data_IF_326203390583
#
_entry.id   IF_326203390583
#
_cell.length_a   1.000
_cell.length_b   1.000
_cell.length_c   1.000
_cell.angle_alpha   90.00
_cell.angle_beta   90.00
_cell.angle_gamma   90.00
#
_symmetry.space_group_name_H-M   'P 1'
#
loop_
_entity.id
_entity.type
_entity.pdbx_description
1 polymer ?
#
# COMPACT_ATOMS: atom_id res chain seq x y z
N UNK A 1 56.89 3.22 -35.30
CA UNK A 1 57.15 1.70 -35.51
C UNK A 1 56.96 1.07 -34.08
N UNK A 2 55.86 0.64 -33.74
CA UNK A 2 55.13 -0.40 -32.92
C UNK A 2 55.24 0.00 -31.24
N UNK A 3 54.34 0.64 -30.54
CA UNK A 3 53.43 0.06 -29.76
C UNK A 3 54.52 -1.60 -28.45
N UNK A 4 54.09 -0.56 -27.71
CA UNK A 4 54.38 -1.00 -26.07
C UNK A 4 54.23 -0.14 -25.21
N UNK A 5 52.51 0.56 -24.65
CA UNK A 5 52.91 1.43 -23.62
C UNK A 5 51.48 1.53 -22.76
N UNK A 6 50.44 0.31 -23.23
CA UNK A 6 49.21 0.71 -22.47
C UNK A 6 48.68 -0.88 -22.53
N UNK A 7 49.82 -2.31 -21.99
CA UNK A 7 49.13 -3.16 -21.91
C UNK A 7 49.17 -3.22 -20.03
N UNK A 8 48.48 -2.28 -19.28
CA UNK A 8 48.33 -2.12 -17.86
C UNK A 8 47.13 -3.25 -18.27
N UNK A 9 47.67 -4.49 -18.09
CA UNK A 9 46.48 -5.56 -17.42
C UNK A 9 46.30 -5.24 -16.01
N UNK A 10 44.98 -4.87 -16.06
CA UNK A 10 44.54 -4.48 -14.39
C UNK A 10 43.62 -6.62 -14.64
N UNK A 11 45.16 -7.27 -13.64
CA UNK A 11 45.15 -8.32 -12.67
C UNK A 11 43.95 -8.34 -12.21
N UNK A 12 42.33 -7.78 -12.28
CA UNK A 12 41.87 -7.85 -11.32
C UNK A 12 41.88 -9.09 -10.53
N UNK A 13 42.03 -9.15 -9.12
CA UNK A 13 42.58 -10.34 -8.50
C UNK A 13 41.09 -11.48 -8.44
N UNK A 14 41.20 -12.45 -8.91
CA UNK A 14 40.01 -13.57 -9.00
C UNK A 14 39.08 -13.43 -7.77
N UNK A 15 39.92 -13.46 -6.24
CA UNK A 15 38.71 -13.20 -5.22
C UNK A 15 38.03 -12.06 -5.00
N UNK A 16 38.25 -11.16 -5.99
CA UNK A 16 37.07 -10.06 -6.29
C UNK A 16 35.71 -10.43 -6.72
N UNK A 17 36.35 -11.17 -7.92
CA UNK A 17 35.28 -11.40 -8.88
C UNK A 17 34.60 -12.62 -8.32
N UNK A 18 34.98 -13.27 -7.57
CA UNK A 18 34.27 -14.52 -6.97
C UNK A 18 33.37 -13.94 -6.30
N UNK A 19 34.13 -13.30 -5.04
CA UNK A 19 33.04 -12.49 -4.26
C UNK A 19 32.03 -12.14 -4.47
N UNK A 20 31.88 -11.24 -5.77
CA UNK A 20 30.99 -10.63 -6.15
C UNK A 20 29.77 -11.28 -7.05
N UNK A 21 30.29 -11.91 -7.59
CA UNK A 21 30.03 -13.57 -8.49
C UNK A 21 28.73 -14.79 -7.33
N UNK A 22 29.49 -14.90 -6.16
CA UNK A 22 28.81 -15.34 -5.37
C UNK A 22 27.87 -14.49 -4.63
N UNK A 23 27.96 -13.15 -3.98
CA UNK A 23 27.51 -12.44 -3.42
C UNK A 23 25.76 -12.13 -4.28
N UNK A 24 25.89 -12.14 -5.71
CA UNK A 24 25.08 -11.90 -6.51
C UNK A 24 24.32 -13.43 -7.05
N UNK A 25 24.86 -14.38 -6.81
CA UNK A 25 24.17 -15.38 -6.68
C UNK A 25 23.54 -15.71 -5.52
N UNK A 26 23.58 -15.30 -4.38
CA UNK A 26 23.38 -16.02 -2.89
C UNK A 26 22.23 -14.25 -2.87
N UNK A 27 22.37 -13.19 -3.37
CA UNK A 27 21.35 -12.13 -3.31
C UNK A 27 20.16 -12.90 -4.68
N UNK A 28 20.61 -13.40 -5.30
CA UNK A 28 19.31 -13.46 -6.68
C UNK A 28 18.70 -15.30 -6.31
N UNK A 29 19.60 -15.95 -5.53
CA UNK A 29 18.92 -17.21 -5.02
C UNK A 29 17.98 -16.93 -3.55
N UNK A 30 18.23 -16.07 -3.05
CA UNK A 30 17.48 -15.11 -1.94
C UNK A 30 16.17 -14.45 -2.38
N UNK A 31 16.33 -13.95 -3.51
CA UNK A 31 15.35 -13.12 -4.08
C UNK A 31 14.56 -14.09 -4.91
N UNK A 32 14.92 -15.74 -5.23
CA UNK A 32 14.11 -16.17 -6.22
C UNK A 32 13.83 -17.61 -4.92
N UNK A 33 14.15 -17.44 -3.44
CA UNK A 33 13.42 -18.17 -2.53
C UNK A 33 12.01 -18.03 -2.85
N UNK A 34 11.33 -19.36 -2.55
CA UNK A 34 9.69 -19.18 -2.61
C UNK A 34 9.06 -18.09 -1.34
N UNK A 35 9.90 -17.67 -0.46
CA UNK A 35 9.31 -16.42 0.98
C UNK A 35 9.57 -14.80 0.69
N UNK A 36 9.94 -14.69 -0.51
CA UNK A 36 10.55 -12.90 -1.11
C UNK A 36 9.12 -13.12 -2.45
N UNK A 37 9.24 -13.96 -2.72
CA UNK A 37 8.22 -13.10 -4.00
C UNK A 37 6.53 -12.63 -3.77
N UNK A 38 6.53 -13.34 -2.22
CA UNK A 38 4.79 -12.11 -1.91
C UNK A 38 5.67 -10.71 -1.82
N UNK A 39 6.65 -11.11 -0.82
CA UNK A 39 7.10 -9.22 -0.23
C UNK A 39 7.42 -8.46 -1.85
N UNK A 40 8.01 -8.66 -2.55
CA UNK A 40 7.77 -7.99 -4.18
C UNK A 40 6.79 -7.69 -4.88
N UNK A 41 5.76 -8.53 -4.31
CA UNK A 41 4.29 -7.88 -4.98
C UNK A 41 3.83 -7.00 -4.28
N UNK A 42 3.98 -6.73 -2.73
CA UNK A 42 3.21 -6.07 -2.01
C UNK A 42 4.14 -4.39 -2.43
N UNK A 43 5.52 -4.56 -2.65
CA UNK A 43 6.27 -3.75 -3.03
C UNK A 43 5.64 -3.00 -4.47
N UNK A 44 5.82 -3.80 -5.19
CA UNK A 44 5.44 -3.40 -6.52
C UNK A 44 3.71 -2.39 -6.58
N UNK A 45 2.67 -3.16 -5.77
CA UNK A 45 1.72 -2.67 -5.74
C UNK A 45 1.53 -1.55 -4.48
N UNK A 46 2.40 -1.25 -3.37
CA UNK A 46 2.83 -0.47 -3.09
C UNK A 46 2.96 0.90 -3.95
N UNK A 47 3.92 0.49 -5.07
CA UNK A 47 4.66 2.15 -5.97
C UNK A 47 3.34 2.32 -6.70
N UNK A 48 2.45 1.44 -7.06
CA UNK A 48 1.40 1.75 -8.22
C UNK A 48 -0.03 2.53 -7.34
N UNK A 49 -0.22 2.11 -6.35
CA UNK A 49 -0.84 2.80 -5.42
C UNK A 49 -0.54 4.34 -4.98
N UNK A 50 0.65 4.21 -4.68
CA UNK A 50 1.23 5.37 -3.92
C UNK A 50 1.70 6.46 -5.51
N UNK A 51 1.95 5.61 -6.53
CA UNK A 51 1.48 7.19 -7.70
C UNK A 51 0.00 7.29 -7.79
N UNK A 52 -0.39 6.25 -8.01
CA UNK A 52 -2.08 6.57 -8.48
C UNK A 52 -2.69 7.60 -7.41
N UNK A 53 -2.05 7.78 -6.17
CA UNK A 53 -2.51 8.72 -5.05
C UNK A 53 -1.75 10.23 -5.12
N UNK A 54 -0.87 10.35 -5.67
CA UNK A 54 0.13 11.10 -5.75
C UNK A 54 -0.03 11.79 -7.27
N UNK A 55 -0.70 11.11 -8.22
CA UNK A 55 -0.87 11.72 -9.71
C UNK A 55 -2.72 12.02 -9.88
N UNK A 56 -3.36 10.89 -9.25
CA UNK A 56 -3.95 10.82 -10.08
C UNK A 56 -5.90 11.37 -9.24
N UNK A 57 -5.36 11.21 -7.59
CA UNK A 57 -6.15 11.56 -6.69
C UNK A 57 -5.91 13.04 -6.21
N UNK A 58 -7.09 13.61 -6.43
CA UNK A 58 -7.31 14.88 -5.76
C UNK A 58 -7.08 14.89 -4.56
N UNK A 59 -6.68 15.63 -3.90
CA UNK A 59 -6.52 15.72 -2.39
C UNK A 59 -8.04 15.61 -1.39
N UNK A 60 -8.98 15.79 -2.34
CA UNK A 60 -11.08 15.64 -1.44
C UNK A 60 -10.72 13.91 -1.73
N UNK A 61 -10.70 13.65 -3.00
CA UNK A 61 -10.62 12.25 -3.25
C UNK A 61 -9.53 11.29 -2.08
N UNK A 62 -8.94 11.42 -1.91
CA UNK A 62 -8.12 10.75 -1.05
C UNK A 62 -9.10 10.20 0.41
N UNK A 63 -9.06 11.56 1.13
CA UNK A 63 -10.29 11.18 2.37
C UNK A 63 -11.39 10.73 1.79
N UNK A 64 -12.13 10.59 1.10
CA UNK A 64 -13.25 9.49 0.49
C UNK A 64 -13.08 8.30 0.18
N UNK A 65 -11.75 8.16 -0.56
CA UNK A 65 -11.27 6.55 -0.64
C UNK A 65 -10.89 5.91 0.72
N UNK A 66 -10.18 6.57 1.98
CA UNK A 66 -9.89 6.18 3.22
C UNK A 66 -11.42 5.76 4.12
N UNK A 67 -12.29 6.75 4.34
CA UNK A 67 -13.82 6.04 4.74
C UNK A 67 -14.19 5.74 3.99
N UNK A 68 -14.19 5.34 2.53
CA UNK A 68 -14.24 4.02 1.46
C UNK A 68 -14.07 2.71 2.33
N UNK A 69 -13.31 2.47 2.40
CA UNK A 69 -12.24 1.70 2.52
C UNK A 69 -12.17 1.31 4.18
N UNK A 70 -12.73 1.98 5.06
CA UNK A 70 -12.83 1.68 6.23
C UNK A 70 -14.43 1.43 6.63
N UNK A 71 -15.10 2.05 5.84
CA UNK A 71 -16.45 1.04 5.70
C UNK A 71 -16.76 -0.39 4.94
N UNK A 72 -15.85 -0.19 4.03
CA UNK A 72 -15.83 -1.38 3.39
C UNK A 72 -15.14 -2.97 4.61
N UNK A 73 -14.30 -2.18 4.99
CA UNK A 73 -13.80 -3.37 6.08
C UNK A 73 -14.53 -3.58 7.56
N UNK A 74 -15.36 -2.53 7.28
CA UNK A 74 -16.88 -2.63 8.77
C UNK A 74 -17.95 -3.16 8.04
N UNK A 75 -18.35 -2.90 7.07
CA UNK A 75 -19.28 -3.87 6.42
C UNK A 75 -18.83 -5.40 6.04
N UNK A 76 -17.76 -5.71 5.75
CA UNK A 76 -17.35 -7.51 5.69
C UNK A 76 -16.97 -7.88 6.99
N UNK A 77 -16.73 -7.33 8.20
CA UNK A 77 -16.57 -7.98 9.29
C UNK A 77 -17.94 -8.03 10.41
N UNK A 78 -18.81 -7.15 9.68
CA UNK A 78 -20.29 -7.64 10.60
C UNK A 78 -21.12 -8.53 9.81
N UNK A 79 -20.55 -8.73 8.22
CA UNK A 79 -21.48 -9.43 7.36
C UNK A 79 -21.52 -11.22 7.80
N UNK A 80 -23.08 -10.98 7.84
CA UNK A 80 -23.64 -12.68 8.60
C UNK A 80 -23.24 -13.94 7.20
N UNK A 81 -21.83 -14.04 7.13
CA UNK A 81 -21.31 -15.35 6.12
C UNK A 81 -21.83 -16.44 6.35
N UNK A 82 -22.34 -16.50 7.96
CA UNK A 82 -22.99 -18.22 7.58
C UNK A 82 -24.42 -18.17 7.61
N UNK A 83 -25.48 -16.89 7.55
CA UNK A 83 -26.89 -17.08 7.66
C UNK A 83 -26.66 -17.52 5.63
N UNK A 84 -25.77 -16.20 4.80
CA UNK A 84 -25.65 -16.61 3.08
C UNK A 84 -25.06 -18.06 2.69
N UNK A 85 -24.19 -18.81 3.68
CA UNK A 85 -23.81 -20.51 3.36
C UNK A 85 -24.50 -20.87 3.13
N UNK A 86 -25.90 -21.17 3.60
CA UNK A 86 -26.44 -22.18 3.44
C UNK A 86 -27.31 -22.81 1.64
N UNK A 87 -26.44 -22.88 0.98
CA UNK A 87 -26.27 -23.12 -0.07
C UNK A 87 -25.68 -22.57 -1.23
N UNK A 88 -24.64 -21.96 -1.31
CA UNK A 88 -23.98 -21.53 -2.32
C UNK A 88 -22.17 -22.05 -1.56
N UNK A 89 -21.56 -22.57 -2.33
CA UNK A 89 -20.18 -23.72 -1.83
C UNK A 89 -18.78 -21.87 -2.45
N UNK A 90 -19.90 -21.29 -2.61
CA UNK A 90 -18.71 -19.57 -3.13
C UNK A 90 -18.78 -18.64 -1.71
N UNK A 91 -19.90 -18.71 -1.33
CA UNK A 91 -19.67 -17.78 0.04
C UNK A 91 -18.89 -17.70 1.37
N UNK A 92 -18.11 -19.17 1.40
CA UNK A 92 -17.07 -19.27 2.53
C UNK A 92 -15.56 -19.28 1.54
N UNK A 93 -15.80 -18.85 0.20
CA UNK A 93 -14.00 -18.68 -0.44
C UNK A 93 -13.46 -17.26 -0.35
N UNK A 94 -12.40 -17.13 0.13
CA UNK A 94 -11.49 -16.15 0.33
C UNK A 94 -11.80 -15.05 -0.60
N UNK A 95 -11.60 -15.22 -2.63
CA UNK A 95 -12.03 -14.18 -3.11
C UNK A 95 -13.17 -13.59 -2.97
N UNK A 96 -14.31 -14.71 -2.62
CA UNK A 96 -15.73 -13.85 -2.38
C UNK A 96 -15.53 -12.61 -1.65
N UNK A 97 -14.97 -12.79 -0.54
CA UNK A 97 -14.74 -11.49 0.61
C UNK A 97 -13.79 -10.36 -0.15
N UNK A 98 -13.16 -10.98 -1.02
CA UNK A 98 -12.46 -9.66 -1.57
C UNK A 98 -13.21 -9.16 -2.40
N UNK A 99 -14.02 -9.72 -3.50
CA UNK A 99 -14.96 -8.90 -4.02
C UNK A 99 -16.09 -8.27 -3.52
N UNK A 100 -16.33 -8.96 -2.37
CA UNK A 100 -17.24 -8.23 -1.49
C UNK A 100 -16.86 -6.62 -1.03
N UNK A 101 -15.07 -6.99 -0.34
CA UNK A 101 -14.44 -5.58 0.16
C UNK A 101 -14.48 -4.62 -0.72
N UNK A 102 -14.04 -4.94 -2.12
CA UNK A 102 -14.20 -4.37 -3.27
C UNK A 102 -15.45 -3.38 -3.78
N UNK A 103 -16.14 -4.13 -3.72
CA UNK A 103 -17.88 -3.95 -3.96
C UNK A 103 -18.22 -3.08 -3.27
N UNK A 104 -17.91 -3.22 -1.99
CA UNK A 104 -18.53 -1.86 -1.03
C UNK A 104 -17.35 -0.61 -1.23
N UNK A 105 -16.36 -0.59 -1.02
CA UNK A 105 -15.11 0.38 -1.35
C UNK A 105 -16.11 1.01 -2.42
N UNK A 106 -16.21 0.17 -3.62
CA UNK A 106 -16.59 0.89 -5.14
C UNK A 106 -17.37 1.97 -4.82
N UNK A 107 -18.98 1.10 -3.98
CA UNK A 107 -20.19 1.56 -3.82
C UNK A 107 -20.00 2.95 -2.77
N UNK A 108 -19.34 2.92 -1.80
CA UNK A 108 -18.98 3.78 -0.93
C UNK A 108 -18.54 5.40 -1.35
N UNK A 109 -17.36 4.43 -2.04
CA UNK A 109 -16.49 5.62 -2.43
C UNK A 109 -17.09 6.39 -3.67
N UNK A 110 -18.44 5.96 -4.72
CA UNK A 110 -19.11 6.38 -5.95
C UNK A 110 -20.53 7.30 -5.22
N UNK A 111 -20.71 6.70 -3.71
CA UNK A 111 -21.94 7.60 -3.07
C UNK A 111 -21.14 8.92 -2.77
N UNK A 112 -20.32 8.65 -1.62
CA UNK A 112 -19.15 9.97 -0.94
C UNK A 112 -18.54 10.80 -1.72
N UNK A 113 -18.04 10.33 -3.40
CA UNK A 113 -17.50 11.15 -4.25
C UNK A 113 -18.98 12.06 -4.59
N UNK A 114 -20.03 11.62 -5.07
CA UNK A 114 -21.13 12.65 -5.39
C UNK A 114 -21.68 13.37 -4.17
N UNK A 115 -21.41 13.73 -2.97
CA UNK A 115 -22.23 14.13 -2.11
C UNK A 115 -21.19 15.32 -2.06
N UNK A 116 -19.83 15.69 -2.51
CA UNK A 116 -19.45 17.02 -2.38
C UNK A 116 -18.64 17.49 -1.29
N UNK A 117 -18.96 16.84 0.12
CA UNK A 117 -19.23 17.11 1.65
C UNK A 117 -18.06 17.43 1.72
N UNK A 118 -16.37 17.26 1.13
CA UNK A 118 -15.40 17.30 1.39
C UNK A 118 -14.77 18.23 0.18
N UNK A 119 -15.57 18.92 -0.62
CA UNK A 119 -14.91 19.70 -1.54
C UNK A 119 -14.14 21.20 -1.15
N UNK A 120 -14.58 21.86 0.20
CA UNK A 120 -14.19 22.62 1.17
C UNK A 120 -13.09 23.00 1.73
N UNK A 121 -12.34 21.40 2.14
CA UNK A 121 -11.47 21.51 3.09
C UNK A 121 -9.80 21.55 2.14
N UNK A 122 -9.43 21.51 1.05
CA UNK A 122 -8.08 21.50 0.58
C UNK A 122 -7.86 22.91 0.11
N UNK A 123 -7.34 23.94 0.48
CA UNK A 123 -6.32 25.00 0.12
C UNK A 123 -4.64 24.36 0.27
N UNK A 124 -4.14 23.89 -0.74
CA UNK A 124 -2.22 23.25 -0.68
C UNK A 124 -1.57 23.70 -1.55
N UNK A 125 -0.87 24.53 -1.31
CA UNK A 125 0.42 24.67 -2.04
C UNK A 125 0.66 22.96 -2.76
N UNK A 126 1.31 23.36 -3.84
CA UNK A 126 1.49 22.05 -4.63
C UNK A 126 2.47 21.54 -4.35
N UNK A 127 3.53 21.68 -3.68
CA UNK A 127 4.10 20.30 -2.24
C UNK A 127 3.31 20.09 -1.59
N UNK A 128 3.00 21.17 -0.49
CA UNK A 128 2.08 19.94 0.69
C UNK A 128 1.30 18.91 0.15
N UNK A 129 0.55 18.85 -1.07
CA UNK A 129 -0.27 18.65 -1.82
C UNK A 129 0.73 16.86 -2.15
N UNK A 130 1.39 16.84 -2.33
CA UNK A 130 2.46 16.14 -2.93
C UNK A 130 2.92 14.87 -1.81
N UNK A 131 3.29 16.05 -1.13
CA UNK A 131 3.54 15.20 0.80
C UNK A 131 2.41 14.57 1.32
N UNK A 132 1.58 15.23 0.88
CA UNK A 132 0.32 14.60 1.94
C UNK A 132 -0.28 13.47 1.09
N UNK A 133 0.00 13.63 -0.15
CA UNK A 133 -0.40 12.41 -1.36
C UNK A 133 0.13 10.96 -0.98
N UNK A 134 1.74 11.34 -1.19
CA UNK A 134 3.10 9.88 -1.16
C UNK A 134 2.38 9.82 0.57
N UNK A 135 2.27 10.60 1.47
CA UNK A 135 1.73 9.58 2.73
C UNK A 135 0.42 8.98 2.62
N UNK A 136 -0.46 9.80 2.73
CA UNK A 136 -1.41 8.51 2.98
C UNK A 136 -1.52 7.93 1.56
N UNK A 137 -0.81 7.86 0.61
CA UNK A 137 -0.97 6.41 -0.12
C UNK A 137 -0.09 5.45 -0.02
N UNK A 138 0.90 6.13 0.99
CA UNK A 138 0.98 4.65 1.97
C UNK A 138 1.14 4.27 3.07
N UNK A 139 0.37 4.99 3.76
CA UNK A 139 -0.46 4.79 4.85
C UNK A 139 -2.17 3.79 3.78
N UNK A 140 -2.15 4.17 2.59
CA UNK A 140 -3.50 3.30 2.36
C UNK A 140 -3.27 2.15 1.97
N UNK A 141 -1.90 1.95 1.17
CA UNK A 141 -1.62 0.39 0.85
C UNK A 141 -1.29 -0.39 2.11
N UNK A 142 -0.75 -0.16 3.00
CA UNK A 142 -0.49 -0.51 4.38
C UNK A 142 -1.36 -0.58 4.87
N UNK A 143 -2.74 -0.71 5.16
CA UNK A 143 -4.06 -0.48 5.27
C UNK A 143 -4.87 -1.66 4.21
N UNK A 144 -4.70 -1.84 2.99
CA UNK A 144 -5.14 -2.45 2.24
C UNK A 144 -4.44 -3.80 2.45
N UNK A 145 -3.22 -3.95 2.30
CA UNK A 145 -2.45 -4.83 2.21
C UNK A 145 -2.86 -5.71 3.58
N UNK A 146 -2.38 -5.04 4.76
CA UNK A 146 -3.24 -5.88 5.79
C UNK A 146 -4.38 -6.51 6.14
N UNK A 147 -5.06 -5.99 5.34
CA UNK A 147 -6.82 -5.95 5.25
C UNK A 147 -6.59 -7.19 4.32
N UNK A 148 -5.98 -7.14 3.23
CA UNK A 148 -5.49 -8.32 2.06
C UNK A 148 -5.33 -9.38 2.53
N UNK A 149 -4.43 -9.42 3.59
CA UNK A 149 -3.68 -10.12 4.01
C UNK A 149 -4.52 -11.31 5.12
N UNK A 150 -5.29 -10.07 5.75
CA UNK A 150 -6.25 -10.91 6.90
C UNK A 150 -7.44 -12.19 6.17
N UNK A 151 -7.45 -12.20 5.00
CA UNK A 151 -8.82 -12.37 4.32
C UNK A 151 -8.27 -13.51 3.10
N UNK A 152 -6.69 -13.61 3.18
CA UNK A 152 -6.19 -14.70 2.33
C UNK A 152 -5.81 -16.20 2.62
N UNK A 153 -6.08 -17.45 1.72
CA UNK A 153 -5.86 -18.71 2.63
C UNK A 153 -4.35 -19.02 3.05
N UNK A 154 -3.85 -19.75 4.21
CA UNK A 154 -2.30 -20.30 4.59
C UNK A 154 -1.37 -20.16 3.43
N UNK A 155 -2.15 -21.10 2.18
CA UNK A 155 -1.05 -21.64 1.24
C UNK A 155 -0.17 -19.94 0.05
N UNK A 156 -1.57 -19.33 0.79
CA UNK A 156 -0.54 -17.74 -0.28
C UNK A 156 0.04 -17.23 0.85
N UNK A 157 0.04 -17.20 2.57
CA UNK A 157 0.75 -16.79 3.29
C UNK A 157 1.92 -17.19 3.12
N UNK A 158 2.52 -18.80 2.98
CA UNK A 158 3.64 -19.17 2.85
C UNK A 158 4.67 -18.48 1.91
N UNK A 159 3.93 -17.49 0.93
CA UNK A 159 4.81 -16.78 0.12
C UNK A 159 5.38 -15.67 1.04
N UNK A 160 5.60 -15.37 1.56
CA UNK A 160 5.72 -14.07 2.09
C UNK A 160 6.36 -14.35 3.13
N UNK A 161 7.71 -13.28 3.63
CA UNK A 161 8.66 -13.56 4.64
C UNK A 161 7.67 -13.13 6.26
N UNK A 162 8.55 -14.03 6.81
CA UNK A 162 8.57 -14.20 8.39
C UNK A 162 8.02 -12.33 8.96
N UNK A 163 8.78 -11.89 8.63
CA UNK A 163 8.71 -9.86 8.41
C UNK A 163 7.34 -9.25 7.94
N UNK A 164 7.28 -9.89 6.52
CA UNK A 164 6.27 -9.26 6.52
C UNK A 164 4.68 -9.53 6.95
N UNK A 165 4.56 -11.15 7.55
CA UNK A 165 3.62 -11.32 8.18
C UNK A 165 3.44 -10.94 9.47
N UNK A 166 4.55 -10.66 9.99
CA UNK A 166 4.42 -9.81 11.54
C UNK A 166 3.92 -8.79 11.50
N UNK A 167 4.42 -7.76 10.19
CA UNK A 167 3.90 -6.42 10.42
C UNK A 167 2.57 -6.07 9.65
N UNK A 168 1.94 -7.42 8.84
CA UNK A 168 0.67 -6.86 8.54
C UNK A 168 -0.50 -7.90 9.08
N UNK A 169 -0.21 -9.10 9.59
CA UNK A 169 -0.77 -10.09 10.33
C UNK A 169 -0.87 -9.70 11.63
N UNK A 170 0.42 -9.27 12.63
CA UNK A 170 0.15 -9.29 13.77
C UNK A 170 -0.75 -8.44 14.33
N UNK A 171 -1.32 -8.19 15.85
CA UNK A 171 -2.41 -7.50 16.29
C UNK A 171 -1.94 -6.30 16.21
N UNK A 172 -1.11 -6.17 16.45
CA UNK A 172 -0.05 -4.79 17.00
C UNK A 172 -0.44 -3.79 15.49
N UNK A 173 -0.15 -4.79 14.70
CA UNK A 173 0.44 -4.48 13.09
C UNK A 173 -0.55 -4.26 12.29
N UNK A 174 -1.75 -4.98 12.43
CA UNK A 174 -3.37 -4.92 12.39
C UNK A 174 -3.77 -3.57 12.85
N UNK A 175 -3.60 -3.55 14.06
CA UNK A 175 -4.16 -2.27 15.12
C UNK A 175 -3.71 -1.05 14.39
N UNK A 176 -2.21 -0.66 14.01
CA UNK A 176 -1.10 0.10 13.82
C UNK A 176 -1.67 0.82 12.33
N UNK A 177 -2.22 -0.43 11.68
CA UNK A 177 -2.21 -0.50 10.31
C UNK A 177 -3.89 0.28 10.19
N UNK A 178 -4.32 0.03 10.83
CA UNK A 178 -5.96 0.32 10.76
C UNK A 178 -6.08 2.50 11.44
N UNK A 179 -5.21 2.43 12.51
CA UNK A 179 -5.35 3.72 13.23
C UNK A 179 -4.61 4.57 12.67
N UNK A 180 -3.27 4.07 11.69
CA UNK A 180 -2.51 5.25 10.78
C UNK A 180 -3.16 6.13 10.48
N UNK A 181 -4.18 5.56 9.46
CA UNK A 181 -4.78 6.03 8.41
C UNK A 181 -5.65 7.25 8.39
N UNK A 182 -6.18 7.07 9.81
CA UNK A 182 -7.04 7.77 10.98
C UNK A 182 -6.21 9.02 11.71
N UNK A 183 -4.87 8.85 11.61
CA UNK A 183 -3.99 9.59 12.51
C UNK A 183 -3.53 10.95 11.33
N UNK A 184 -3.34 10.06 10.46
CA UNK A 184 -2.90 11.24 8.99
C UNK A 184 -4.11 12.00 8.65
N UNK A 185 -5.07 11.64 9.09
CA UNK A 185 -6.08 12.38 8.69
C UNK A 185 -5.74 13.95 9.34
N UNK A 186 -5.51 13.20 10.85
CA UNK A 186 -5.63 14.46 11.69
C UNK A 186 -4.31 15.31 11.43
N UNK A 187 -3.20 14.83 11.25
CA UNK A 187 -1.85 15.56 10.73
C UNK A 187 -1.91 16.51 9.66
N UNK A 188 -2.84 15.66 8.45
CA UNK A 188 -2.81 16.91 7.57
C UNK A 188 -4.08 17.92 7.27
N UNK A 189 -4.25 18.15 8.75
CA UNK A 189 -5.74 18.98 8.82
C UNK A 189 -4.81 20.22 8.20
N UNK A 190 -5.47 21.09 7.26
CA UNK A 190 -4.99 22.67 7.51
C UNK A 190 -5.46 23.89 8.11
N UNK A 191 -4.45 24.32 8.92
CA UNK A 191 -4.19 25.59 9.42
C UNK A 191 -5.42 26.28 9.17
N UNK A 192 -6.69 26.76 10.10
CA UNK A 192 -7.92 27.46 9.21
C UNK A 192 -6.60 28.87 8.79
N UNK A 193 -7.10 29.57 7.63
CA UNK A 193 -6.69 30.94 7.10
C UNK A 193 -7.74 31.36 7.86
N UNK A 194 -7.32 32.53 9.17
CA UNK A 194 -8.66 33.47 9.48
C UNK A 194 -8.91 34.32 8.41
N UNK A 195 -10.27 34.79 8.62
CA UNK A 195 -10.76 35.90 7.75
C UNK A 195 -9.79 36.78 7.56
N UNK A 196 -9.38 36.87 6.24
CA UNK A 196 -8.89 37.84 5.86
C UNK A 196 -9.01 39.41 5.83
N UNK A 197 -8.00 39.94 6.10
CA UNK A 197 -8.49 41.36 6.85
C UNK A 197 -9.02 41.98 6.18
N UNK A 198 -10.52 42.60 5.57
CA UNK A 198 -10.72 43.56 4.86
C UNK A 198 -9.70 44.58 4.25
N UNK A 199 -9.67 44.44 3.03
CA UNK A 199 -8.71 45.29 2.22
C UNK A 199 -9.19 47.14 3.19
N UNK A 200 -8.52 47.84 3.38
CA UNK A 200 -8.75 49.01 3.62
C UNK A 200 -8.50 50.03 2.29
#
# INVERSE_FOLDING_TARGET
MFLNLFAFSLKIPEDISQAGLEATDKISEQIVSSGYTGDLLIIGFAIIIVLFFAFLVDAHNILIAFVSIYIAWLATAFFPYHAFATGTAWTGEWWFKIILIVLIFCLSSAVLSATHLFRGYYQYNFFARWMAAIVNGLLFVGFLSAMIMAVLPQNFLMQFSTETLRIFISEIGRFVWIVLPLAGMFLTRPGRKGPGRPAR
#
